data_IF_744707257534
#
_entry.id   IF_744707257534
#
_cell.length_a   1.000
_cell.length_b   1.000
_cell.length_c   1.000
_cell.angle_alpha   90.00
_cell.angle_beta   90.00
_cell.angle_gamma   90.00
#
_symmetry.space_group_name_H-M   'P 1'
#
loop_
_entity.id
_entity.type
_entity.pdbx_description
1 polymer ?
#
# COMPACT_ATOMS: atom_id res chain seq x y z
N UNK A 1 -10.72 28.21 -41.47
CA UNK A 1 -10.26 28.73 -40.22
C UNK A 1 -9.59 27.74 -38.96
N UNK A 2 -8.32 27.92 -38.49
CA UNK A 2 -7.59 26.49 -38.00
C UNK A 2 -8.46 27.14 -36.58
N UNK A 3 -9.17 25.84 -36.01
CA UNK A 3 -9.22 25.94 -34.34
C UNK A 3 -7.82 25.85 -33.73
N UNK A 4 -7.46 26.55 -33.31
CA UNK A 4 -5.99 26.84 -31.88
C UNK A 4 -6.48 25.39 -31.38
N UNK A 5 -6.33 24.30 -30.88
CA UNK A 5 -6.56 23.68 -30.03
C UNK A 5 -5.78 24.19 -28.55
N UNK A 6 -6.88 25.10 -27.70
CA UNK A 6 -6.45 25.62 -26.06
C UNK A 6 -6.40 24.59 -25.77
N UNK A 7 -5.02 23.98 -25.02
CA UNK A 7 -5.53 23.29 -23.99
C UNK A 7 -6.89 23.46 -22.87
N UNK A 8 -7.58 22.77 -22.30
CA UNK A 8 -8.45 23.36 -21.89
C UNK A 8 -8.05 23.58 -20.37
N UNK A 9 -8.43 24.75 -20.38
CA UNK A 9 -8.47 24.99 -18.75
C UNK A 9 -8.92 24.34 -17.59
N UNK A 10 -9.66 23.16 -17.87
CA UNK A 10 -10.38 22.25 -16.75
C UNK A 10 -9.25 21.08 -16.73
N UNK A 11 -9.00 20.85 -18.42
CA UNK A 11 -7.94 19.44 -18.07
C UNK A 11 -6.84 19.68 -17.35
N UNK A 12 -6.04 20.46 -17.30
CA UNK A 12 -4.49 20.46 -16.67
C UNK A 12 -4.99 20.57 -14.86
N UNK A 13 -6.10 21.18 -14.48
CA UNK A 13 -6.63 21.23 -12.91
C UNK A 13 -6.82 19.53 -12.44
N UNK A 14 -7.72 19.21 -13.98
CA UNK A 14 -8.45 17.78 -13.39
C UNK A 14 -7.14 16.48 -13.21
N UNK A 15 -6.28 16.61 -14.57
CA UNK A 15 -4.82 15.67 -14.27
C UNK A 15 -4.19 15.77 -13.37
N UNK A 16 -3.99 16.95 -12.77
CA UNK A 16 -3.20 17.51 -11.57
C UNK A 16 -4.03 17.23 -10.28
N UNK A 17 -5.25 17.20 -10.00
CA UNK A 17 -6.01 16.40 -8.81
C UNK A 17 -5.72 14.70 -9.06
N UNK A 18 -5.86 14.51 -10.30
CA UNK A 18 -6.12 12.90 -10.67
C UNK A 18 -4.72 12.25 -10.22
N UNK A 19 -3.18 13.26 -9.99
CA UNK A 19 -2.16 12.75 -9.93
C UNK A 19 -1.87 12.77 -8.31
N UNK A 20 -2.31 13.76 -7.23
CA UNK A 20 -2.36 13.90 -6.47
C UNK A 20 -2.93 12.92 -5.49
N UNK A 21 -4.57 13.26 -6.22
CA UNK A 21 -4.93 12.25 -5.57
C UNK A 21 -4.64 10.52 -5.70
N UNK A 22 -4.44 10.43 -6.62
CA UNK A 22 -3.49 9.04 -6.96
C UNK A 22 -2.37 8.49 -5.71
N UNK A 23 -1.31 9.67 -5.88
CA UNK A 23 0.20 9.83 -4.79
C UNK A 23 -0.64 9.34 -3.54
N UNK A 24 -1.31 10.43 -2.83
CA UNK A 24 -2.26 10.28 -1.57
C UNK A 24 -2.92 8.94 -1.19
N UNK A 25 -3.30 7.97 -2.31
CA UNK A 25 -4.18 7.39 -1.74
C UNK A 25 -2.99 5.88 -1.76
N UNK A 26 -2.06 5.98 -2.97
CA UNK A 26 -0.81 4.94 -3.07
C UNK A 26 -0.02 4.71 -1.87
N UNK A 27 0.50 6.09 -1.10
CA UNK A 27 0.75 6.03 -0.02
C UNK A 27 0.29 6.27 1.15
N UNK A 28 -1.30 6.40 1.14
CA UNK A 28 -1.77 5.84 2.49
C UNK A 28 -1.69 5.66 3.64
N UNK A 29 -1.25 4.54 4.01
CA UNK A 29 0.01 3.52 4.94
C UNK A 29 0.67 4.32 5.24
N UNK A 30 1.89 4.46 4.68
CA UNK A 30 2.62 5.50 5.18
C UNK A 30 2.31 6.70 5.92
N UNK A 31 1.31 7.59 4.94
CA UNK A 31 0.81 8.73 6.07
C UNK A 31 0.08 9.02 6.97
N UNK A 32 -0.66 7.98 7.00
CA UNK A 32 -2.18 7.76 7.84
C UNK A 32 -1.16 7.30 9.15
N UNK A 33 -0.19 6.18 9.29
CA UNK A 33 0.72 6.13 10.37
C UNK A 33 1.56 7.26 11.05
N UNK A 34 1.93 8.33 10.32
CA UNK A 34 2.24 9.43 10.89
C UNK A 34 1.48 10.65 10.92
N UNK A 35 0.43 11.17 10.27
CA UNK A 35 -0.23 12.15 9.69
C UNK A 35 -1.49 12.14 10.04
N UNK A 36 -2.15 11.19 10.70
CA UNK A 36 -3.49 10.81 10.61
C UNK A 36 -4.33 11.92 10.97
N UNK A 37 -3.86 13.13 11.78
CA UNK A 37 -4.88 14.36 12.04
C UNK A 37 -4.92 15.01 10.91
N UNK A 38 -3.40 15.17 10.01
CA UNK A 38 -3.30 16.22 9.23
C UNK A 38 -3.86 15.83 7.49
N UNK A 39 -3.99 14.30 7.76
CA UNK A 39 -4.68 13.93 6.44
C UNK A 39 -6.07 14.19 6.26
N UNK A 40 -6.65 14.62 7.54
CA UNK A 40 -8.58 14.79 7.77
C UNK A 40 -8.38 15.99 6.39
N UNK A 41 -7.94 17.11 6.63
CA UNK A 41 -7.95 18.59 6.00
C UNK A 41 -7.59 18.43 4.50
N UNK A 42 -6.70 17.11 4.13
CA UNK A 42 -5.50 16.77 2.51
C UNK A 42 -7.06 16.21 2.27
N UNK A 43 -8.03 15.02 2.52
CA UNK A 43 -9.04 14.57 1.90
C UNK A 43 -9.98 15.22 1.86
N UNK A 44 -10.38 16.15 3.02
CA UNK A 44 -11.46 17.42 2.88
C UNK A 44 -11.17 18.50 1.14
N UNK A 45 -9.95 18.58 1.49
CA UNK A 45 -9.44 19.56 0.29
C UNK A 45 -9.53 18.91 -1.01
N UNK A 46 -9.05 17.61 -1.20
CA UNK A 46 -9.14 16.87 -2.61
C UNK A 46 -10.67 16.73 -2.91
N UNK A 47 -11.29 16.30 -1.85
CA UNK A 47 -12.69 16.29 -1.96
C UNK A 47 -13.35 17.56 -2.66
N UNK A 48 -13.52 18.64 -1.77
CA UNK A 48 -13.73 20.07 -2.41
C UNK A 48 -13.14 20.69 -4.18
N UNK A 49 -11.88 20.30 -4.15
CA UNK A 49 -11.08 20.22 -5.39
C UNK A 49 -12.18 19.56 -6.62
N UNK A 50 -12.51 18.07 -6.15
CA UNK A 50 -13.20 17.29 -7.29
C UNK A 50 -14.10 17.70 -7.26
N UNK A 51 -15.29 18.15 -6.55
CA UNK A 51 -16.61 18.95 -6.73
C UNK A 51 -16.48 20.02 -7.59
N UNK A 52 -15.47 21.40 -6.86
CA UNK A 52 -15.69 22.55 -7.80
C UNK A 52 -15.36 22.14 -9.34
N UNK A 53 -14.16 21.19 -9.72
CA UNK A 53 -13.89 20.90 -11.17
C UNK A 53 -15.19 20.21 -11.52
N UNK A 54 -15.94 19.57 -11.39
CA UNK A 54 -17.32 18.66 -11.83
C UNK A 54 -18.10 19.69 -11.70
N UNK A 55 -18.69 21.02 -10.49
CA UNK A 55 -19.61 21.73 -10.98
C UNK A 55 -19.45 22.48 -12.19
N UNK A 56 -17.95 22.97 -12.45
CA UNK A 56 -17.22 23.73 -13.60
C UNK A 56 -17.24 23.11 -14.78
N UNK A 57 -17.53 21.80 -15.03
CA UNK A 57 -16.75 21.09 -16.38
C UNK A 57 -18.14 20.68 -16.83
N UNK A 58 -19.60 19.93 -15.87
CA UNK A 58 -20.54 20.74 -16.08
C UNK A 58 -21.40 21.47 -16.83
N UNK A 59 -21.34 22.67 -15.58
CA UNK A 59 -21.44 23.65 -16.36
C UNK A 59 -21.14 24.46 -17.37
N UNK A 60 -19.76 24.17 -17.97
CA UNK A 60 -19.21 24.53 -19.07
C UNK A 60 -19.55 23.59 -20.52
N UNK A 61 -19.64 22.70 -20.12
CA UNK A 61 -20.22 21.35 -21.10
C UNK A 61 -21.74 22.32 -21.78
N UNK A 62 -22.51 22.34 -20.40
CA UNK A 62 -24.43 22.68 -20.38
C UNK A 62 -24.04 23.84 -21.73
N UNK A 63 -22.75 25.69 -21.32
CA UNK A 63 -23.01 26.44 -22.10
C UNK A 63 -22.20 26.50 -23.48
N UNK A 64 -21.00 25.99 -23.69
CA UNK A 64 -20.47 25.92 -24.48
C UNK A 64 -20.21 24.49 -25.43
N UNK A 65 -20.58 23.37 -25.09
CA UNK A 65 -20.50 22.08 -25.48
C UNK A 65 -18.67 22.03 -25.76
N UNK A 66 -17.98 21.95 -25.66
CA UNK A 66 -16.75 22.15 -25.26
C UNK A 66 -16.42 20.62 -24.84
N UNK A 67 -15.67 20.00 -26.40
CA UNK A 67 -15.46 18.36 -26.08
C UNK A 67 -14.31 18.01 -25.02
N UNK A 68 -13.29 19.23 -24.79
CA UNK A 68 -12.51 19.29 -23.57
C UNK A 68 -12.73 19.23 -22.65
N UNK A 69 -14.34 19.96 -22.34
CA UNK A 69 -14.91 19.84 -20.94
C UNK A 69 -15.06 18.42 -20.70
N UNK A 70 -15.69 17.20 -21.43
CA UNK A 70 -15.81 16.02 -21.40
C UNK A 70 -14.61 14.98 -21.20
N UNK A 71 -13.29 15.62 -21.87
CA UNK A 71 -12.24 14.78 -21.75
C UNK A 71 -12.03 15.01 -20.15
N UNK A 72 -11.99 16.53 -19.33
CA UNK A 72 -11.48 16.59 -18.01
C UNK A 72 -12.71 15.47 -16.82
N UNK A 73 -14.35 15.74 -17.68
CA UNK A 73 -15.12 15.06 -16.43
C UNK A 73 -14.71 13.45 -16.79
N UNK A 74 -14.17 13.37 -18.08
CA UNK A 74 -13.84 12.12 -18.04
C UNK A 74 -12.75 11.41 -16.94
N UNK A 75 -11.71 12.38 -16.95
CA UNK A 75 -10.81 12.08 -16.15
C UNK A 75 -11.00 12.01 -14.71
N UNK A 76 -11.78 12.96 -14.04
CA UNK A 76 -12.39 13.04 -12.89
C UNK A 76 -13.49 11.74 -12.36
N UNK A 77 -14.25 11.24 -13.12
CA UNK A 77 -14.68 10.27 -12.98
C UNK A 77 -13.92 8.75 -13.01
N UNK A 78 -12.65 8.81 -14.02
CA UNK A 78 -11.79 7.76 -13.82
C UNK A 78 -10.95 7.95 -12.20
N UNK A 79 -10.88 9.05 -11.85
CA UNK A 79 -10.13 8.87 -10.49
C UNK A 79 -10.98 8.43 -9.20
N UNK A 80 -12.53 8.76 -9.54
CA UNK A 80 -13.70 8.29 -8.93
C UNK A 80 -13.30 7.10 -8.91
N UNK A 81 -13.75 5.98 -10.14
CA UNK A 81 -13.57 4.71 -9.82
C UNK A 81 -12.28 4.12 -9.36
N UNK A 82 -11.13 4.66 -10.03
CA UNK A 82 -10.14 3.92 -9.40
C UNK A 82 -9.77 4.09 -7.49
N UNK A 83 -10.23 5.23 -7.25
CA UNK A 83 -10.38 5.58 -6.03
C UNK A 83 -11.01 4.09 -4.82
N UNK A 84 -12.44 4.34 -5.66
CA UNK A 84 -13.18 3.31 -4.47
C UNK A 84 -13.29 1.74 -5.38
N UNK A 85 -12.25 1.56 -6.56
CA UNK A 85 -12.85 0.25 -6.83
C UNK A 85 -11.68 -0.27 -7.00
N UNK A 86 -10.02 0.24 -7.15
CA UNK A 86 -8.80 -0.23 -7.19
C UNK A 86 -8.07 -0.84 -6.21
N UNK A 87 -8.12 -1.97 -5.81
CA UNK A 87 -7.19 -2.25 -4.27
C UNK A 87 -5.85 -2.33 -4.39
N UNK A 88 -5.55 -0.36 -4.08
CA UNK A 88 -4.00 0.24 -3.84
C UNK A 88 -3.25 -0.77 -2.97
N UNK A 89 -3.75 -1.24 -1.47
CA UNK A 89 -2.81 -2.48 -0.81
C UNK A 89 -2.67 -3.14 -1.49
N UNK A 90 -3.37 -3.87 -2.11
CA UNK A 90 -3.13 -5.59 -2.30
C UNK A 90 -1.96 -5.09 -3.79
N UNK A 91 -2.02 -4.40 -4.52
CA UNK A 91 -1.35 -4.09 -5.55
C UNK A 91 0.19 -3.64 -5.07
N UNK A 92 0.30 -2.68 -4.38
CA UNK A 92 1.42 -2.16 -3.36
C UNK A 92 2.64 -3.16 -2.97
N UNK A 93 1.67 -4.09 -1.91
CA UNK A 93 2.62 -5.32 -1.44
C UNK A 93 2.39 -6.35 -2.08
N UNK A 94 2.29 -6.75 -3.25
CA UNK A 94 2.54 -7.13 -4.69
C UNK A 94 3.77 -6.62 -5.26
N UNK A 95 3.57 -5.23 -5.80
CA UNK A 95 4.96 -4.43 -6.31
C UNK A 95 6.04 -4.37 -5.03
N UNK A 96 6.15 -4.40 -4.08
CA UNK A 96 7.06 -3.91 -3.23
C UNK A 96 7.60 -5.69 -3.09
N UNK A 97 6.98 -6.49 -3.20
CA UNK A 97 7.24 -7.91 -2.76
C UNK A 97 8.13 -8.78 -3.82
N UNK A 98 8.03 -8.16 -5.37
CA UNK A 98 8.73 -8.07 -6.70
C UNK A 98 9.53 -7.62 -6.58
N UNK A 99 9.68 -6.26 -5.88
CA UNK A 99 10.84 -5.66 -5.98
C UNK A 99 11.72 -5.58 -5.31
N UNK A 100 11.29 -5.97 -3.81
CA UNK A 100 12.34 -6.46 -2.60
C UNK A 100 12.33 -7.72 -2.14
N UNK A 101 12.35 -9.17 -3.06
CA UNK A 101 11.82 -10.17 -2.76
C UNK A 101 13.32 -11.11 -2.37
N UNK A 102 14.08 -10.52 -3.25
CA UNK A 102 15.77 -10.65 -3.20
C UNK A 102 16.45 -10.62 -1.75
N UNK A 103 16.12 -9.26 -1.44
CA UNK A 103 16.65 -8.57 -0.38
C UNK A 103 16.41 -9.11 0.89
N UNK A 104 14.86 -9.70 0.53
CA UNK A 104 13.88 -10.15 2.21
C UNK A 104 14.31 -11.72 1.95
N UNK A 105 14.50 -12.57 1.10
CA UNK A 105 15.18 -13.68 0.59
C UNK A 105 16.84 -13.96 1.57
N UNK A 106 17.77 -12.63 1.42
CA UNK A 106 18.76 -12.41 2.01
C UNK A 106 18.54 -12.66 3.46
N UNK A 107 17.90 -11.84 4.20
CA UNK A 107 17.54 -11.59 5.54
C UNK A 107 16.79 -12.68 6.17
N UNK A 108 16.28 -13.23 5.40
CA UNK A 108 15.66 -14.75 5.64
C UNK A 108 16.61 -15.84 5.61
N UNK A 109 17.56 -15.51 5.33
CA UNK A 109 19.18 -16.98 4.74
C UNK A 109 19.90 -16.47 6.03
N UNK A 110 20.23 -14.92 6.62
CA UNK A 110 20.78 -14.30 7.43
C UNK A 110 20.21 -14.94 9.03
N UNK A 111 18.73 -14.98 9.22
CA UNK A 111 18.19 -15.64 10.02
C UNK A 111 18.44 -17.26 10.32
N UNK A 112 18.21 -18.16 9.25
CA UNK A 112 18.54 -19.36 9.08
C UNK A 112 20.39 -19.86 9.57
N UNK A 113 21.14 -19.01 9.10
CA UNK A 113 22.37 -19.14 9.24
C UNK A 113 22.54 -18.54 10.85
N UNK A 114 22.08 -18.17 11.61
CA UNK A 114 21.91 -17.30 12.83
C UNK A 114 22.59 -16.26 12.84
N UNK A 115 23.09 -15.52 11.87
CA UNK A 115 23.75 -14.47 11.38
C UNK A 115 22.88 -13.01 12.34
N UNK A 116 21.44 -13.18 12.37
CA UNK A 116 19.96 -12.71 12.77
C UNK A 116 19.66 -13.83 13.84
N UNK A 117 19.27 -12.89 15.25
CA UNK A 117 18.78 -14.05 15.55
C UNK A 117 17.78 -13.03 16.76
N UNK A 118 16.55 -13.52 17.34
CA UNK A 118 15.86 -13.00 18.50
C UNK A 118 16.59 -13.11 19.53
N UNK A 119 16.78 -12.50 20.64
CA UNK A 119 17.29 -12.60 22.03
C UNK A 119 16.71 -13.91 22.73
N UNK A 120 15.45 -14.72 22.29
CA UNK A 120 14.99 -15.51 22.97
C UNK A 120 14.44 -17.09 22.07
N UNK A 121 15.41 -16.71 20.78
CA UNK A 121 14.89 -17.85 19.43
C UNK A 121 13.39 -16.86 18.79
N UNK A 122 12.61 -16.69 19.62
CA UNK A 122 11.24 -15.58 19.36
C UNK A 122 11.41 -14.61 19.40
N UNK A 123 10.60 -13.62 18.45
CA UNK A 123 10.83 -12.11 18.65
C UNK A 123 11.07 -11.21 18.02
N UNK A 124 11.25 -9.67 17.97
CA UNK A 124 11.33 -9.23 17.08
C UNK A 124 13.50 -9.05 16.62
N UNK A 125 13.49 -8.95 15.50
CA UNK A 125 15.13 -8.73 15.27
C UNK A 125 14.77 -7.28 14.59
N UNK A 126 15.92 -6.48 14.74
CA UNK A 126 16.53 -5.64 14.32
C UNK A 126 17.93 -5.95 12.74
N UNK A 127 16.93 -5.06 11.71
CA UNK A 127 17.75 -5.38 10.48
C UNK A 127 18.69 -3.99 10.60
N UNK A 128 19.94 -5.01 9.79
CA UNK A 128 21.15 -3.96 9.71
C UNK A 128 20.18 -2.76 8.41
N UNK A 129 21.32 -1.89 8.86
CA UNK A 129 20.96 -0.54 8.15
C UNK A 129 20.40 -0.73 6.81
N UNK A 130 21.38 -1.57 6.00
CA UNK A 130 20.99 -1.71 4.80
C UNK A 130 19.36 -2.02 4.18
N UNK A 131 18.52 -2.94 5.30
CA UNK A 131 18.06 -4.00 5.24
C UNK A 131 16.21 -2.94 6.09
N UNK A 132 16.70 -1.78 6.77
CA UNK A 132 15.53 -1.42 6.88
C UNK A 132 14.21 -1.31 6.53
N UNK A 133 14.28 -0.80 5.10
CA UNK A 133 13.41 -0.67 4.12
C UNK A 133 12.65 -1.70 4.05
N UNK A 134 12.85 -2.93 4.26
CA UNK A 134 12.04 -4.27 4.12
C UNK A 134 10.88 -4.40 4.80
N UNK A 135 10.75 -3.60 5.54
CA UNK A 135 9.86 -3.54 7.15
C UNK A 135 9.72 -1.88 7.75
N UNK A 136 7.85 -2.21 7.74
CA UNK A 136 7.73 -0.62 8.03
C UNK A 136 8.51 0.47 9.48
N UNK A 137 9.05 -0.85 10.05
CA UNK A 137 9.30 -0.49 11.34
C UNK A 137 11.14 -0.49 11.34
N UNK A 138 12.17 -1.02 10.34
CA UNK A 138 12.86 -1.80 10.20
C UNK A 138 13.39 -2.65 11.04
N UNK A 139 12.21 -3.65 11.67
CA UNK A 139 12.69 -4.15 12.28
C UNK A 139 11.67 -6.33 11.41
N UNK A 140 12.26 -7.12 11.67
CA UNK A 140 10.89 -8.48 11.49
C UNK A 140 10.98 -9.54 12.79
N UNK A 141 9.76 -10.19 12.50
CA UNK A 141 9.28 -10.61 13.72
C UNK A 141 9.76 -12.02 12.98
N UNK A 142 10.20 -12.66 14.14
CA UNK A 142 10.87 -14.32 13.93
C UNK A 142 9.48 -15.15 14.89
N UNK A 143 8.31 -15.72 14.11
CA UNK A 143 7.66 -17.22 14.88
C UNK A 143 8.03 -17.71 14.99
N UNK A 144 8.96 -18.61 14.08
CA UNK A 144 9.15 -19.64 13.98
C UNK A 144 10.35 -20.40 13.08
N UNK A 145 11.81 -20.54 13.77
CA UNK A 145 12.98 -21.55 13.00
C UNK A 145 13.64 -22.17 13.87
N UNK A 146 12.96 -23.41 13.45
CA UNK A 146 13.41 -25.44 13.75
C UNK A 146 13.56 -25.75 12.75
N UNK A 147 12.66 -27.23 13.27
CA UNK A 147 13.12 -28.54 12.30
C UNK A 147 11.71 -28.33 11.54
N UNK A 148 10.63 -27.64 11.86
CA UNK A 148 9.64 -27.76 11.20
C UNK A 148 9.73 -26.98 10.15
N UNK A 149 10.47 -25.70 10.25
CA UNK A 149 10.28 -24.69 9.36
C UNK A 149 10.75 -23.33 9.99
N UNK A 150 10.41 -22.61 9.04
CA UNK A 150 11.19 -20.62 9.52
C UNK A 150 9.33 -19.76 8.91
N UNK A 151 9.27 -18.93 10.13
CA UNK A 151 8.22 -18.42 9.67
C UNK A 151 8.66 -16.84 9.95
N UNK A 152 9.36 -15.91 9.17
CA UNK A 152 9.45 -14.53 9.41
C UNK A 152 8.36 -13.37 8.89
N UNK A 153 7.98 -12.43 9.17
CA UNK A 153 7.36 -11.77 9.32
C UNK A 153 8.18 -10.32 9.11
N UNK A 154 7.42 -9.81 7.85
CA UNK A 154 8.08 -8.33 7.63
C UNK A 154 6.95 -7.40 7.86
N UNK A 155 7.00 -6.14 8.52
CA UNK A 155 5.91 -5.58 8.83
C UNK A 155 5.53 -4.90 7.36
N UNK A 156 4.55 -4.75 6.59
CA UNK A 156 3.90 -3.75 5.80
C UNK A 156 3.13 -2.53 6.47
N UNK A 157 2.55 -2.68 7.41
CA UNK A 157 1.89 -1.53 8.28
C UNK A 157 1.72 -2.09 9.67
N UNK A 158 2.21 -1.27 10.87
CA UNK A 158 1.47 -1.80 12.17
C UNK A 158 0.69 -1.09 12.58
N UNK A 159 -0.47 -0.84 12.87
CA UNK A 159 -1.32 0.00 13.35
C UNK A 159 -1.51 -0.77 14.76
N UNK A 160 -1.61 0.52 15.54
CA UNK A 160 -1.41 0.82 17.05
C UNK A 160 -3.45 0.26 17.54
N UNK A 161 -4.36 0.18 17.20
CA UNK A 161 -5.61 0.12 17.26
C UNK A 161 -6.28 -0.94 16.00
N UNK A 162 -5.59 -0.72 14.89
CA UNK A 162 -6.69 -1.16 13.55
C UNK A 162 -6.10 -2.15 12.95
N UNK A 163 -5.42 -3.57 13.84
CA UNK A 163 -5.01 -4.30 13.59
C UNK A 163 -3.35 -4.40 12.63
N UNK A 164 -2.60 -5.14 11.82
CA UNK A 164 -1.39 -5.31 11.26
C UNK A 164 -1.41 -5.79 9.95
N UNK A 165 -0.82 -4.90 8.87
CA UNK A 165 -0.68 -6.14 8.04
C UNK A 165 0.83 -6.12 7.57
N UNK A 166 1.31 -7.86 7.19
CA UNK A 166 2.30 -8.32 7.46
C UNK A 166 2.22 -9.35 5.98
N UNK A 167 3.85 -9.41 5.80
CA UNK A 167 4.08 -10.19 4.31
C UNK A 167 5.03 -10.86 5.44
N UNK A 168 4.69 -12.45 5.44
CA UNK A 168 5.05 -13.37 5.86
C UNK A 168 5.86 -14.49 4.84
N UNK A 169 7.06 -15.00 5.31
CA UNK A 169 7.83 -15.73 4.44
C UNK A 169 7.58 -17.02 5.41
N UNK A 170 7.00 -18.16 5.18
CA UNK A 170 6.85 -19.41 5.40
C UNK A 170 7.69 -20.70 4.79
N UNK A 171 8.57 -21.44 5.29
CA UNK A 171 9.17 -22.19 4.71
C UNK A 171 8.06 -23.85 4.30
N UNK A 172 7.14 -23.63 5.52
CA UNK A 172 5.92 -24.84 5.77
C UNK A 172 4.87 -23.90 5.03
N UNK A 173 4.80 -23.59 4.39
CA UNK A 173 3.26 -22.96 4.07
C UNK A 173 2.82 -22.43 4.68
N UNK A 174 1.17 -21.96 4.48
CA UNK A 174 0.00 -21.98 4.94
C UNK A 174 -0.16 -22.43 6.21
N UNK A 175 0.09 -24.03 6.57
CA UNK A 175 -0.12 -24.52 7.63
C UNK A 175 0.56 -24.30 8.43
N UNK A 176 1.93 -23.80 8.15
CA UNK A 176 2.87 -23.53 9.30
C UNK A 176 2.81 -21.97 10.11
N UNK A 177 2.31 -21.37 8.83
CA UNK A 177 1.40 -20.02 9.47
C UNK A 177 0.43 -19.81 10.68
N UNK A 178 -0.60 -21.32 9.94
CA UNK A 178 -2.01 -21.35 10.50
C UNK A 178 -1.54 -22.14 12.27
N UNK A 179 -0.66 -23.02 12.25
CA UNK A 179 -0.05 -23.60 13.42
C UNK A 179 0.80 -22.55 14.38
N UNK A 180 0.69 -21.19 13.91
CA UNK A 180 1.34 -19.73 14.62
C UNK A 180 0.26 -19.29 14.95
N UNK A 181 -0.85 -19.73 14.61
CA UNK A 181 -2.24 -18.49 14.56
C UNK A 181 -2.81 -18.03 15.68
N UNK A 182 -2.56 -18.51 17.22
CA UNK A 182 -2.15 -18.34 18.30
C UNK A 182 -1.53 -17.23 18.88
N UNK A 183 -0.20 -17.57 18.29
CA UNK A 183 0.55 -15.28 18.19
C UNK A 183 0.19 -14.56 17.60
N UNK A 184 -0.12 -15.10 15.81
CA UNK A 184 -0.34 -13.74 14.72
C UNK A 184 -1.66 -13.41 14.73
N UNK A 185 -3.00 -13.85 15.55
CA UNK A 185 -4.36 -13.25 15.23
C UNK A 185 -4.58 -13.13 14.26
N UNK A 186 -4.37 -14.10 13.32
CA UNK A 186 -4.79 -13.64 11.55
C UNK A 186 -6.56 -14.12 11.42
N UNK A 187 -7.02 -12.72 10.45
CA UNK A 187 -7.99 -12.43 10.04
C UNK A 187 -8.02 -12.25 8.73
N UNK A 188 -7.09 -12.91 7.77
CA UNK A 188 -6.89 -13.04 6.58
C UNK A 188 -6.28 -13.64 6.13
N UNK A 189 -5.62 -14.84 5.39
CA UNK A 189 -3.83 -14.93 4.88
C UNK A 189 -4.59 -15.11 3.36
N UNK A 190 -3.74 -14.53 2.51
CA UNK A 190 -3.59 -14.58 0.64
C UNK A 190 -2.19 -14.86 -0.09
N UNK A 191 -2.19 -16.25 -0.57
CA UNK A 191 -0.71 -16.46 -1.09
C UNK A 191 0.07 -15.15 -2.51
N UNK A 192 0.55 -14.87 -1.59
CA UNK A 192 1.08 -14.22 -3.02
C UNK A 192 2.27 -14.87 -4.05
N UNK A 193 3.06 -15.16 -3.92
CA UNK A 193 3.88 -16.47 -4.42
C UNK A 193 4.37 -17.30 -3.37
N UNK A 194 5.28 -18.40 -4.05
CA UNK A 194 5.44 -19.44 -3.40
C UNK A 194 6.62 -19.33 -1.69
N UNK A 195 6.16 -19.61 -1.13
CA UNK A 195 6.22 -19.38 0.35
C UNK A 195 6.21 -17.83 0.79
N UNK A 196 5.32 -16.96 0.16
CA UNK A 196 5.24 -15.38 0.77
C UNK A 196 3.81 -15.45 0.27
N UNK A 197 3.04 -15.15 2.24
CA UNK A 197 1.92 -14.75 2.07
C UNK A 197 1.69 -13.48 2.86
N UNK A 198 0.57 -12.54 2.22
CA UNK A 198 0.15 -11.36 2.47
C UNK A 198 -0.69 -11.69 3.97
N UNK A 199 -1.11 -11.41 5.39
CA UNK A 199 -1.40 -11.68 6.40
C UNK A 199 -2.08 -10.27 6.87
N UNK A 200 -3.44 -10.34 6.91
CA UNK A 200 -3.91 -9.30 7.99
C UNK A 200 -4.21 -9.89 9.28
N UNK A 201 -3.66 -9.02 10.85
CA UNK A 201 -4.19 -9.37 11.89
C UNK A 201 -4.98 -7.99 12.26
N UNK A 202 -5.56 -9.18 13.56
CA UNK A 202 -6.83 -8.25 14.11
C UNK A 202 -6.34 -8.25 15.59
#
# INVERSE_FOLDING_TARGET
>A
MKKRLSIPGLLIPSSLLFVIAFLVAWYNDHLFARLFVLLLPVYFALLVAFVVLLVKGIHRIAKDRDLSCFLSIGVLILLAVLIVWFPFRDAKVRFELDLLEKDRLEVVEMIRNDQLSAKDGIGNIDLPMGYRRLSSDGQVFLYENDENGQVVCFWVFRGMLSGSFELIYSSGGEELIRANEKKIYVVRIEKLKENWYYVETG
#
